data_IF_508753149221
#
_entry.id   IF_508753149221
#
_cell.length_a   1.000
_cell.length_b   1.000
_cell.length_c   1.000
_cell.angle_alpha   90.00
_cell.angle_beta   90.00
_cell.angle_gamma   90.00
#
_symmetry.space_group_name_H-M   'P 1'
#
loop_
_entity.id
_entity.type
_entity.pdbx_description
1 polymer ?
#
# COMPACT_ATOMS: atom_id res chain seq x y z
N UNK A 1 15.19 -0.02 19.64
CA UNK A 1 16.15 -0.18 18.85
C UNK A 1 15.77 0.24 17.60
N UNK A 2 14.51 0.14 17.68
CA UNK A 2 13.76 0.62 16.37
C UNK A 2 13.05 2.34 15.74
N UNK A 3 13.45 2.94 16.50
CA UNK A 3 12.93 4.36 16.90
C UNK A 3 12.89 4.91 15.29
N UNK A 4 14.22 5.09 14.52
CA UNK A 4 14.20 5.23 13.42
C UNK A 4 12.82 4.85 12.70
N UNK A 5 12.00 3.72 12.59
CA UNK A 5 11.47 2.98 12.03
C UNK A 5 9.93 3.76 12.30
N UNK A 6 10.06 4.37 13.54
CA UNK A 6 8.60 4.53 14.27
C UNK A 6 7.82 6.08 13.96
N UNK A 7 8.36 6.44 12.31
CA UNK A 7 7.47 7.68 11.60
C UNK A 7 6.34 8.29 11.56
N UNK A 8 5.85 7.06 11.86
CA UNK A 8 4.08 6.64 11.48
C UNK A 8 3.45 6.51 13.39
N UNK A 9 4.63 6.65 14.23
CA UNK A 9 4.12 6.09 16.06
C UNK A 9 4.69 4.16 15.59
N UNK A 10 4.36 3.84 16.85
CA UNK A 10 4.80 2.10 17.37
C UNK A 10 4.21 1.28 16.12
N UNK A 11 4.80 0.46 16.01
CA UNK A 11 3.57 -0.69 15.01
C UNK A 11 4.72 -2.13 15.49
N UNK A 12 3.61 -2.90 14.45
CA UNK A 12 4.24 -4.44 14.51
C UNK A 12 5.32 -4.36 14.13
N UNK A 13 5.96 -4.55 13.73
CA UNK A 13 7.54 -4.37 12.85
C UNK A 13 8.35 -3.57 14.20
N UNK A 14 8.03 -2.64 14.96
CA UNK A 14 8.99 -2.01 15.58
C UNK A 14 9.17 -2.02 16.96
N UNK A 15 7.96 -2.88 17.82
CA UNK A 15 7.61 -3.04 19.30
C UNK A 15 7.97 -4.54 19.36
N UNK A 16 8.21 -4.72 21.03
CA UNK A 16 8.68 -6.15 21.37
C UNK A 16 7.26 -6.61 22.53
N UNK A 17 7.71 -7.97 22.93
CA UNK A 17 7.16 -8.02 24.22
C UNK A 17 5.80 -7.93 24.14
N UNK A 18 5.11 -7.53 25.21
CA UNK A 18 3.61 -6.91 25.28
C UNK A 18 3.08 -6.26 24.44
N UNK A 19 3.37 -5.04 24.36
CA UNK A 19 3.25 -4.12 23.21
C UNK A 19 3.20 -5.03 21.59
N UNK A 20 4.26 -5.87 21.56
CA UNK A 20 3.90 -6.86 20.25
C UNK A 20 2.79 -7.21 20.19
N UNK A 21 2.54 -8.27 21.34
CA UNK A 21 1.49 -8.92 21.64
C UNK A 21 0.40 -8.34 21.06
N UNK A 22 0.03 -7.00 21.35
CA UNK A 22 -1.00 -6.04 21.71
C UNK A 22 -1.28 -5.71 20.20
N UNK A 23 -0.29 -5.52 19.82
CA UNK A 23 -0.53 -4.71 17.91
C UNK A 23 -0.68 -5.79 16.98
N UNK A 24 0.13 -7.18 17.35
CA UNK A 24 -0.31 -8.13 16.56
C UNK A 24 -1.48 -8.52 16.86
N UNK A 25 -2.04 -8.87 17.97
CA UNK A 25 -3.87 -9.46 18.05
C UNK A 25 -5.13 -8.35 17.54
N UNK A 26 -4.30 -7.10 17.26
CA UNK A 26 -5.13 -6.13 16.66
C UNK A 26 -4.82 -6.53 15.38
N UNK A 27 -3.79 -6.32 14.58
CA UNK A 27 -3.93 -6.47 13.13
C UNK A 27 -3.91 -7.96 12.69
N UNK A 28 -3.69 -8.85 13.24
CA UNK A 28 -4.66 -10.13 13.04
C UNK A 28 -5.66 -10.86 12.39
N UNK A 29 -6.32 -9.10 13.25
CA UNK A 29 -8.06 -9.77 12.19
C UNK A 29 -8.49 -9.13 10.67
N UNK A 30 -7.10 -8.67 10.34
CA UNK A 30 -7.61 -8.29 9.27
C UNK A 30 -6.48 -9.10 8.23
N UNK A 31 -5.98 -9.78 8.80
CA UNK A 31 -5.11 -11.38 7.93
C UNK A 31 -5.97 -12.61 8.20
N UNK A 32 -6.98 -12.45 8.18
CA UNK A 32 -7.86 -13.83 8.24
C UNK A 32 -8.19 -14.41 7.02
N UNK A 33 -7.88 -15.92 6.83
CA UNK A 33 -8.56 -16.51 5.65
C UNK A 33 -9.29 -15.87 5.08
N UNK A 34 -10.59 -15.28 4.96
CA UNK A 34 -11.62 -14.91 4.73
C UNK A 34 -11.28 -13.52 4.22
N UNK A 35 -10.57 -12.61 5.26
CA UNK A 35 -10.15 -11.40 4.29
C UNK A 35 -9.49 -11.55 3.34
N UNK A 36 -8.25 -12.96 3.24
CA UNK A 36 -6.95 -13.33 2.13
C UNK A 36 -8.06 -13.35 1.13
N UNK A 37 -8.91 -14.50 1.33
CA UNK A 37 -10.22 -14.51 0.02
C UNK A 37 -10.16 -13.43 -1.16
N UNK A 38 -10.97 -12.62 -0.34
CA UNK A 38 -10.94 -11.09 -0.73
C UNK A 38 -10.46 -10.18 -1.55
N UNK A 39 -8.83 -10.27 -0.52
CA UNK A 39 -8.10 -9.97 -1.87
C UNK A 39 -7.16 -10.25 -2.65
N UNK A 40 -7.52 -11.65 -2.99
CA UNK A 40 -6.86 -12.31 -3.72
C UNK A 40 -7.92 -12.00 -4.86
N UNK A 41 -9.18 -12.00 -4.79
CA UNK A 41 -10.34 -11.84 -5.53
C UNK A 41 -10.09 -10.08 -6.26
N UNK A 42 -10.14 -9.05 -5.49
CA UNK A 42 -9.57 -8.46 -6.11
C UNK A 42 -7.97 -7.95 -6.69
N UNK A 43 -7.26 -9.00 -6.26
CA UNK A 43 -6.45 -8.56 -7.29
C UNK A 43 -6.45 -9.72 -8.44
N UNK A 44 -7.14 -10.76 -8.66
CA UNK A 44 -7.16 -10.92 -10.19
C UNK A 44 -8.27 -10.15 -10.93
N UNK A 45 -9.43 -9.77 -10.20
CA UNK A 45 -10.14 -8.55 -10.69
C UNK A 45 -9.05 -7.37 -11.62
N UNK A 46 -7.63 -6.48 -11.08
CA UNK A 46 -7.30 -5.89 -11.14
C UNK A 46 -6.35 -6.23 -12.51
N UNK A 47 -6.14 -7.08 -12.34
CA UNK A 47 -4.95 -7.95 -12.95
C UNK A 47 -5.45 -8.38 -14.49
N UNK A 48 -6.82 -8.51 -14.62
CA UNK A 48 -7.67 -8.78 -15.64
C UNK A 48 -7.75 -7.28 -16.31
N UNK A 49 -8.16 -6.59 -15.17
CA UNK A 49 -8.10 -5.18 -15.89
C UNK A 49 -7.13 -4.28 -16.49
N UNK A 50 -5.84 -4.61 -16.22
CA UNK A 50 -4.55 -3.94 -17.02
C UNK A 50 -4.12 -5.02 -18.57
N UNK A 51 -4.72 -6.50 -18.31
CA UNK A 51 -4.82 -7.15 -19.36
C UNK A 51 -5.74 -6.85 -20.32
N UNK A 52 -6.93 -6.54 -19.92
CA UNK A 52 -7.54 -5.49 -20.86
C UNK A 52 -7.57 -4.36 -21.59
N UNK A 53 -6.92 -3.39 -20.70
CA UNK A 53 -7.29 -2.15 -20.76
C UNK A 53 -5.92 -1.47 -21.12
N UNK A 54 -4.62 -2.23 -20.97
CA UNK A 54 -3.16 -1.44 -20.66
C UNK A 54 -1.90 -2.87 -21.42
N UNK A 55 -2.16 -3.90 -21.52
CA UNK A 55 -1.46 -5.10 -21.85
C UNK A 55 -0.55 -4.84 -23.21
N UNK A 56 -1.23 -4.49 -23.94
CA UNK A 56 -0.75 -3.83 -25.77
C UNK A 56 0.30 -2.63 -25.25
N UNK A 57 0.14 -2.29 -24.54
CA UNK A 57 0.99 -0.55 -24.81
C UNK A 57 2.41 -0.71 -23.75
N UNK A 58 2.43 -1.64 -22.99
CA UNK A 58 3.41 -1.80 -21.27
C UNK A 58 4.34 -2.17 -22.05
N UNK A 59 4.80 -2.58 -23.64
CA UNK A 59 6.66 -2.94 -23.39
C UNK A 59 6.84 -4.05 -22.39
N UNK A 60 8.11 -4.50 -22.51
CA UNK A 60 8.47 -5.23 -21.67
C UNK A 60 8.73 -5.08 -19.91
N UNK A 61 8.04 -3.82 -19.09
CA UNK A 61 8.48 -3.24 -18.04
C UNK A 61 6.74 -3.85 -17.15
N UNK A 62 6.58 -4.51 -16.84
CA UNK A 62 6.11 -5.26 -15.66
C UNK A 62 5.49 -4.27 -14.23
N UNK A 63 4.83 -3.50 -14.14
CA UNK A 63 4.45 -2.43 -13.06
C UNK A 63 3.92 -3.44 -11.83
N UNK A 64 4.49 -4.27 -11.16
CA UNK A 64 4.98 -4.26 -10.08
C UNK A 64 4.43 -3.53 -8.82
N UNK A 65 4.81 -2.21 -9.02
CA UNK A 65 4.50 -1.62 -7.96
C UNK A 65 3.08 -0.47 -7.80
N UNK A 66 2.74 -0.40 -9.70
CA UNK A 66 1.07 -0.01 -9.40
C UNK A 66 0.62 -0.90 -8.92
N UNK A 67 0.38 -2.45 -9.64
CA UNK A 67 -0.35 -3.22 -9.16
C UNK A 67 -0.41 -3.87 -7.68
N UNK A 68 0.12 -3.67 -6.69
CA UNK A 68 0.35 -3.59 -5.33
C UNK A 68 0.32 -2.43 -4.47
N UNK A 69 0.10 -1.20 -5.63
CA UNK A 69 -0.75 -0.06 -5.10
C UNK A 69 -2.16 -0.12 -5.37
N UNK A 70 -2.27 -0.80 -6.53
CA UNK A 70 -4.32 -1.00 -6.30
C UNK A 70 -4.61 -1.95 -5.14
N UNK A 71 -3.67 -2.84 -5.54
CA UNK A 71 -4.30 -3.87 -4.40
C UNK A 71 -4.81 -3.48 -2.86
N UNK A 72 -3.78 -2.70 -2.85
CA UNK A 72 -3.63 -2.33 -1.06
C UNK A 72 -4.76 -1.43 -1.08
N UNK A 73 -5.24 -0.22 -2.08
CA UNK A 73 -5.96 0.56 -2.26
C UNK A 73 -7.30 0.15 -1.91
N UNK A 74 -7.96 -1.11 -3.07
CA UNK A 74 -9.21 -1.65 -2.73
C UNK A 74 -9.14 -2.54 -1.65
N UNK A 75 -8.26 -3.24 -1.05
CA UNK A 75 -8.49 -4.25 -0.38
C UNK A 75 -8.38 -3.92 1.35
N UNK A 76 -7.52 -3.13 0.89
CA UNK A 76 -6.86 -2.17 2.22
C UNK A 76 -7.58 -0.86 2.75
N UNK A 77 -8.42 -0.25 1.54
CA UNK A 77 -9.10 0.99 2.19
C UNK A 77 -10.13 1.26 1.72
N UNK A 78 -10.62 -0.08 0.84
CA UNK A 78 -12.13 0.09 0.64
C UNK A 78 -12.40 0.87 -1.11
N UNK A 79 -10.86 1.13 -1.53
CA UNK A 79 -11.00 2.09 -2.58
C UNK A 79 -11.78 1.40 -4.27
N UNK A 80 -12.11 2.21 -5.13
CA UNK A 80 -12.68 1.51 -5.76
C UNK A 80 -11.29 0.43 -6.67
N UNK A 81 -10.43 1.23 -6.88
CA UNK A 81 -9.04 0.21 -7.15
C UNK A 81 -9.07 -0.58 -8.39
N UNK A 82 -9.31 0.66 -9.27
CA UNK A 82 -9.71 0.54 -10.91
C UNK A 82 -8.34 0.64 -11.29
N UNK A 83 -7.73 -0.35 -12.58
CA UNK A 83 -6.38 0.09 -12.82
C UNK A 83 -6.38 1.26 -13.72
N UNK A 84 -7.61 1.84 -14.32
CA UNK A 84 -7.74 2.93 -14.96
C UNK A 84 -8.27 4.00 -13.95
N UNK A 85 -7.70 4.66 -13.29
CA UNK A 85 -8.40 5.58 -12.08
C UNK A 85 -8.18 6.99 -12.94
N UNK A 86 -8.99 7.38 -11.52
CA UNK A 86 -9.93 8.87 -11.89
C UNK A 86 -8.67 10.05 -11.81
N UNK A 87 -8.52 10.63 -13.03
CA UNK A 87 -7.73 11.34 -12.96
C UNK A 87 -7.65 13.02 -12.17
N UNK A 88 -9.28 12.95 -11.62
CA UNK A 88 -10.04 14.00 -10.92
C UNK A 88 -10.18 13.87 -9.58
N UNK A 89 -9.63 14.57 -8.69
CA UNK A 89 -9.84 14.54 -7.28
C UNK A 89 -11.33 14.88 -6.94
N UNK A 90 -11.75 13.75 -5.73
CA UNK A 90 -13.21 14.39 -5.19
C UNK A 90 -13.40 15.69 -4.90
N UNK A 91 -14.43 16.14 -4.65
CA UNK A 91 -14.99 17.51 -4.21
C UNK A 91 -13.94 18.05 -2.98
N UNK A 92 -13.52 19.14 -2.82
CA UNK A 92 -13.06 19.44 -1.58
C UNK A 92 -11.43 18.93 -1.30
N UNK A 93 -11.02 18.00 -2.17
CA UNK A 93 -9.47 17.52 -2.11
C UNK A 93 -8.80 17.80 -3.30
N UNK A 94 -6.92 17.94 -2.86
CA UNK A 94 -6.34 18.89 -3.88
C UNK A 94 -6.08 17.19 -4.74
N UNK A 95 -5.94 16.44 -3.92
CA UNK A 95 -5.51 15.07 -4.63
C UNK A 95 -6.43 13.99 -4.70
N UNK A 96 -6.29 12.81 -6.09
CA UNK A 96 -6.84 11.75 -5.90
C UNK A 96 -6.21 10.52 -4.48
N UNK A 97 -7.00 9.47 -4.49
CA UNK A 97 -6.53 8.81 -3.23
C UNK A 97 -5.10 7.84 -3.67
N UNK A 98 -4.81 7.46 -4.94
CA UNK A 98 -3.86 6.88 -5.98
C UNK A 98 -1.93 7.67 -5.16
N UNK A 99 -2.68 9.46 -5.59
CA UNK A 99 -1.51 10.38 -5.54
C UNK A 99 -1.42 10.49 -4.15
N UNK A 100 -2.14 10.60 -3.36
CA UNK A 100 -2.12 10.70 -1.59
C UNK A 100 -0.94 9.74 -1.20
N UNK A 101 -1.56 8.13 -1.21
CA UNK A 101 -1.38 7.18 -1.12
C UNK A 101 0.67 7.08 -1.58
N UNK A 102 0.39 7.23 -2.84
CA UNK A 102 1.90 7.73 -3.26
C UNK A 102 2.95 8.09 -3.03
N UNK A 103 2.16 9.58 -2.25
CA UNK A 103 3.09 10.27 -2.03
C UNK A 103 3.71 10.34 -0.62
N UNK A 104 2.58 9.36 0.45
CA UNK A 104 3.12 8.61 1.79
C UNK A 104 4.51 7.45 1.48
N UNK A 105 4.18 6.76 0.76
CA UNK A 105 4.99 5.93 0.59
C UNK A 105 6.57 6.56 -0.24
N UNK A 106 6.60 7.25 -0.95
CA UNK A 106 7.61 7.81 -1.71
C UNK A 106 8.55 8.51 0.03
N UNK A 107 7.70 9.23 0.70
CA UNK A 107 7.96 10.29 1.79
C UNK A 107 8.94 9.17 2.58
N UNK A 108 7.64 7.98 3.01
CA UNK A 108 8.88 6.98 3.54
C UNK A 108 10.21 5.82 3.33
N UNK A 109 10.00 6.24 2.24
CA UNK A 109 11.20 5.44 1.55
C UNK A 109 12.62 6.54 1.67
N UNK A 110 12.03 7.74 1.01
CA UNK A 110 13.21 9.23 1.14
C UNK A 110 13.60 9.56 2.70
N UNK A 111 12.96 9.09 3.66
CA UNK A 111 13.25 9.34 5.17
C UNK A 111 13.96 8.39 5.35
N UNK A 112 13.75 7.23 5.09
CA UNK A 112 14.58 5.81 5.78
C UNK A 112 15.97 6.16 4.98
N UNK A 113 16.09 6.45 3.72
CA UNK A 113 17.26 6.96 2.87
C UNK A 113 18.08 8.06 3.47
N UNK A 114 17.46 9.06 3.84
CA UNK A 114 18.43 9.92 4.83
C UNK A 114 18.74 9.27 6.08
N UNK A 115 18.13 8.61 6.57
CA UNK A 115 18.39 8.11 7.88
C UNK A 115 19.33 7.08 8.26
N UNK A 116 19.55 6.51 6.65
CA UNK A 116 20.96 5.46 6.39
C UNK A 116 22.28 6.25 5.96
N UNK A 117 22.05 7.29 5.27
CA UNK A 117 23.11 8.45 4.68
C UNK A 117 23.57 9.25 6.29
N UNK A 118 23.06 9.61 6.89
CA UNK A 118 23.03 10.08 8.23
C UNK A 118 24.18 9.29 8.88
N UNK A 119 23.97 8.14 9.14
CA UNK A 119 24.21 7.00 10.11
C UNK A 119 25.53 5.77 9.44
N UNK A 120 26.37 6.65 8.85
CA UNK A 120 27.31 6.00 7.78
C UNK A 120 28.42 6.55 8.47
#
# INVERSE_FOLDING_TARGET
>A
MFKAFNMFGNHVGTTDGAEWVRHRKIASRAFTEPNMKMVWKQTARIVNEMFDLDWAHRGDEFALDDLSMFVIMAAGFGQDGKWIHDKTPPLGRSLIFRQALKGVVDNLILRLQGLLDVGG
#
